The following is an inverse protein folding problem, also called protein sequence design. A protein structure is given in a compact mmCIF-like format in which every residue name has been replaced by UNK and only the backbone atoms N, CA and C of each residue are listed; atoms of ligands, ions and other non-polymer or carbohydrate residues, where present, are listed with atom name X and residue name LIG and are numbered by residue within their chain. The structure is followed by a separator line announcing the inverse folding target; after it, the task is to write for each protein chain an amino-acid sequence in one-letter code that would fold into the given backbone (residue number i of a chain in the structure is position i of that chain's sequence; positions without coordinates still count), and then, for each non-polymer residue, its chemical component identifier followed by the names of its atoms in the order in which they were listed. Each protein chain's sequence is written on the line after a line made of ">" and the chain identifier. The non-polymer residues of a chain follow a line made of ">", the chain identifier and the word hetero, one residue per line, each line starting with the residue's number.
data_IF_636883730063
#
_entry.id   IF_636883730063
#
_cell.length_a   1.000
_cell.length_b   1.000
_cell.length_c   1.000
_cell.angle_alpha   90.00
_cell.angle_beta   90.00
_cell.angle_gamma   90.00
#
_symmetry.space_group_name_H-M   'P 1'
#
loop_
_entity.id
_entity.type
_entity.pdbx_description
1 polymer ?
#
# COMPACT_ATOMS: atom_id res chain seq x y z
N UNK A 1 4.19 -16.76 -1.55
CA UNK A 1 4.91 -16.43 -2.39
C UNK A 1 5.27 -15.39 -2.51
N UNK A 2 7.06 -14.43 -3.01
CA UNK A 2 7.10 -13.17 -2.54
C UNK A 2 6.31 -12.57 -1.89
N UNK A 3 6.24 -12.35 -0.80
CA UNK A 3 5.31 -11.06 0.44
C UNK A 3 6.11 -9.73 -0.49
N UNK A 4 5.53 -9.34 -1.36
CA UNK A 4 5.67 -7.66 -1.91
C UNK A 4 6.16 -6.84 -0.75
N UNK A 5 7.31 -6.39 -0.64
CA UNK A 5 7.37 -5.56 0.40
C UNK A 5 7.90 -3.95 -0.54
N UNK A 6 6.84 -2.79 -0.57
CA UNK A 6 7.49 -1.46 -1.19
C UNK A 6 8.84 -0.90 -0.12
N UNK A 7 9.90 -0.78 -0.22
CA UNK A 7 10.76 -0.33 0.08
C UNK A 7 10.63 1.18 0.29
N UNK A 8 11.05 1.92 0.59
CA UNK A 8 10.85 4.08 0.06
C UNK A 8 11.85 4.37 0.98
N UNK A 9 12.68 5.32 0.76
CA UNK A 9 14.14 5.65 1.08
C UNK A 9 13.82 7.29 1.07
N UNK A 10 12.88 7.99 1.96
CA UNK A 10 12.97 9.67 1.91
C UNK A 10 14.15 10.33 1.94
N UNK A 11 14.09 11.45 1.71
CA UNK A 11 15.29 12.60 0.95
C UNK A 11 15.76 12.79 2.79
N UNK A 12 15.11 12.54 3.81
CA UNK A 12 15.13 13.01 5.30
C UNK A 12 16.42 11.55 5.70
N UNK A 13 16.76 10.30 4.73
CA UNK A 13 16.84 9.41 5.53
C UNK A 13 16.67 8.13 6.15
N UNK A 14 15.00 8.62 6.46
CA UNK A 14 13.66 7.64 6.68
C UNK A 14 13.37 6.59 5.93
N UNK A 15 13.61 5.90 6.40
CA UNK A 15 12.89 4.39 4.92
C UNK A 15 11.36 3.73 5.77
N UNK A 16 10.78 4.14 4.73
CA UNK A 16 9.33 3.15 4.86
C UNK A 16 9.49 1.87 4.33
N UNK A 17 9.00 1.22 5.13
CA UNK A 17 8.60 -0.17 4.27
C UNK A 17 6.98 -0.78 4.30
N UNK A 18 6.31 -0.81 3.79
CA UNK A 18 4.65 -1.62 3.42
C UNK A 18 5.10 -2.38 3.11
N UNK A 19 4.31 -3.36 3.77
CA UNK A 19 3.88 -4.37 3.47
C UNK A 19 2.26 -4.54 2.43
N UNK A 20 2.81 -5.28 1.86
CA UNK A 20 1.34 -5.15 0.76
C UNK A 20 0.77 -6.30 0.73
N UNK A 21 1.28 -7.40 1.64
CA UNK A 21 0.13 -8.42 1.90
C UNK A 21 -0.74 -8.01 3.36
N UNK A 22 -0.20 -7.24 3.91
CA UNK A 22 -0.69 -6.53 5.23
C UNK A 22 -1.28 -5.37 5.02
N UNK A 23 -1.47 -4.76 3.95
CA UNK A 23 -2.25 -3.71 3.34
C UNK A 23 -3.03 -3.99 2.42
N UNK A 24 -2.96 -5.29 1.94
CA UNK A 24 -4.36 -6.03 1.10
C UNK A 24 -5.42 -6.45 2.00
N UNK A 25 -4.74 -7.25 3.09
CA UNK A 25 -5.60 -7.88 4.27
C UNK A 25 -6.02 -6.98 4.87
N UNK A 26 -6.00 -5.99 5.21
CA UNK A 26 -5.91 -4.37 6.60
C UNK A 26 -7.16 -3.89 5.49
N UNK A 27 -7.31 -3.74 4.31
CA UNK A 27 -8.29 -2.73 3.39
C UNK A 27 -9.19 -3.69 2.83
N UNK A 28 -9.31 -5.05 3.00
CA UNK A 28 -10.21 -6.20 2.56
C UNK A 28 -10.48 -5.81 1.09
N UNK A 29 -9.26 -5.56 0.19
CA UNK A 29 -9.27 -5.35 -1.17
C UNK A 29 -9.63 -6.87 -1.72
N UNK A 30 -10.73 -6.07 -3.10
CA UNK A 30 -11.08 -7.16 -4.15
C UNK A 30 -10.36 -7.46 -4.80
N UNK A 31 -10.32 -8.86 -5.61
CA UNK A 31 -9.47 -9.14 -6.32
C UNK A 31 -8.92 -8.45 -7.61
N UNK A 32 -9.96 -7.75 -7.59
CA UNK A 32 -10.13 -6.41 -8.72
C UNK A 32 -8.70 -5.51 -8.29
N UNK A 33 -9.25 -4.39 -6.92
CA UNK A 33 -8.05 -3.50 -6.38
C UNK A 33 -6.71 -4.55 -6.17
N UNK A 34 -6.59 -5.54 -5.90
CA UNK A 34 -5.38 -6.28 -5.66
C UNK A 34 -4.64 -6.07 -6.69
N UNK A 35 -4.98 -6.59 -8.05
CA UNK A 35 -4.13 -5.79 -9.27
C UNK A 35 -3.93 -4.94 -9.75
N UNK A 36 -4.71 -3.97 -9.15
CA UNK A 36 -4.53 -2.67 -9.70
C UNK A 36 -3.10 -2.06 -8.66
N UNK A 37 -3.41 -2.41 -7.73
CA UNK A 37 -1.97 -2.08 -6.33
C UNK A 37 -0.87 -2.91 -6.39
N UNK A 38 -0.66 -4.10 -6.77
CA UNK A 38 0.30 -4.90 -8.09
C UNK A 38 0.81 -4.26 -9.08
N UNK A 39 -0.18 -3.63 -9.78
CA UNK A 39 0.30 -2.80 -11.31
C UNK A 39 1.23 -1.58 -10.81
N UNK A 40 0.20 -0.79 -9.44
CA UNK A 40 1.34 0.12 -8.98
C UNK A 40 2.24 0.06 -8.26
N UNK A 41 2.77 -1.26 -7.60
CA UNK A 41 4.14 -1.63 -7.19
C UNK A 41 5.13 -1.80 -8.16
N UNK A 42 5.12 -2.22 -9.24
CA UNK A 42 5.60 -2.38 -10.46
C UNK A 42 5.91 -1.35 -11.09
N UNK A 43 4.90 -0.75 -11.60
CA UNK A 43 4.77 0.73 -12.41
C UNK A 43 5.25 1.72 -11.84
N UNK A 44 4.81 2.38 -10.50
CA UNK A 44 4.88 3.35 -10.10
C UNK A 44 4.95 3.06 -8.67
N UNK A 45 5.65 3.12 -7.64
CA UNK A 45 6.01 2.27 -6.57
C UNK A 45 5.53 3.49 -5.27
N UNK A 46 5.88 5.06 -6.03
CA UNK A 46 5.67 6.19 -5.25
C UNK A 46 4.20 6.34 -5.16
N UNK A 47 3.38 6.28 -5.94
CA UNK A 47 1.77 6.52 -5.95
C UNK A 47 1.48 5.54 -5.43
N UNK A 48 1.75 3.94 -5.44
CA UNK A 48 1.61 2.97 -4.30
C UNK A 48 1.51 3.56 -2.83
N UNK A 49 2.74 3.84 -2.72
CA UNK A 49 2.81 4.41 -1.29
C UNK A 49 2.24 5.94 -0.73
N UNK A 50 1.92 6.90 -1.89
CA UNK A 50 1.17 8.08 -1.62
C UNK A 50 -0.31 7.26 -1.44
N UNK A 51 -1.12 6.37 -1.80
CA UNK A 51 -1.92 5.51 -1.62
C UNK A 51 -2.31 5.30 -0.10
N UNK A 52 -1.25 4.46 0.30
CA UNK A 52 -1.39 3.50 1.68
C UNK A 52 -0.84 4.47 2.57
N UNK A 53 -0.35 5.30 2.47
CA UNK A 53 0.13 6.72 3.05
C UNK A 53 -0.64 7.95 3.20
N UNK A 54 -1.51 8.25 2.41
CA UNK A 54 -2.29 9.25 2.57
C UNK A 54 -3.47 8.67 2.51
N UNK A 55 -4.14 8.20 3.59
CA UNK A 55 -5.06 7.54 4.23
C UNK A 55 -6.38 8.66 3.89
N UNK A 56 -6.49 9.56 3.46
CA UNK A 56 -7.73 10.34 2.68
C UNK A 56 -8.17 10.05 1.54
N UNK A 57 -7.38 8.91 0.65
CA UNK A 57 -7.97 8.69 -0.62
C UNK A 57 -9.69 7.67 -0.23
N UNK A 58 -10.72 8.88 -0.50
CA UNK A 58 -12.02 8.28 -0.94
C UNK A 58 -12.42 6.98 -0.99
N UNK A 59 -11.41 6.00 -2.22
CA UNK A 59 -11.44 5.24 -2.96
C UNK A 59 -11.27 3.76 -2.28
N UNK A 60 -10.58 3.90 -0.84
CA UNK A 60 -10.46 2.70 -0.34
C UNK A 60 -10.56 3.19 1.58
N UNK A 61 -11.72 3.17 1.88
CA UNK A 61 -11.75 3.42 3.48
C UNK A 61 -10.70 2.14 3.87
N UNK A 62 -9.97 2.96 5.02
CA UNK A 62 -9.81 1.92 5.98
C UNK A 62 -10.65 1.84 6.94
N UNK A 63 -10.73 0.30 6.90
CA UNK A 63 -11.40 -0.24 8.11
C UNK A 63 -10.67 -0.23 9.35
N UNK A 64 -10.79 0.84 9.94
CA UNK A 64 -9.65 0.95 11.20
C UNK A 64 -9.91 -0.34 12.17
N UNK A 65 -9.07 -1.28 11.95
CA UNK A 65 -8.73 -2.40 12.93
C UNK A 65 -8.35 -1.43 13.65
N UNK A 66 -8.67 -0.73 14.80
CA UNK A 66 -8.31 -0.84 16.44
C UNK A 66 -9.07 -1.38 17.25
N UNK A 67 -8.48 -2.63 17.87
CA UNK A 67 -8.52 -3.49 18.52
C UNK A 67 -7.33 -3.98 19.47
#
# INVERSE_FOLDING_TARGET
>A
MDTGCVELLLRDGRKISIDCTGVEDALDVTMAQRSELDYLIYNDPLAYAELILNDESEEYPRSAVGG
#
